data_IF_894041398267
#
_entry.id   IF_894041398267
#
_cell.length_a   1.000
_cell.length_b   1.000
_cell.length_c   1.000
_cell.angle_alpha   90.00
_cell.angle_beta   90.00
_cell.angle_gamma   90.00
#
_symmetry.space_group_name_H-M   'P 1'
#
loop_
_entity.id
_entity.type
_entity.pdbx_description
1 polymer ?
#
# COMPACT_ATOMS: atom_id res chain seq x y z
N UNK A 1 10.45 -0.89 4.17
CA UNK A 1 10.32 -1.55 2.90
C UNK A 1 10.97 -1.13 1.95
N UNK A 2 11.85 -1.29 1.23
CA UNK A 2 13.46 -0.73 0.91
C UNK A 2 13.19 0.23 -0.33
N UNK A 3 11.65 0.34 -0.48
CA UNK A 3 10.96 1.35 -1.58
C UNK A 3 10.22 2.58 -0.90
N UNK A 4 10.08 4.05 -1.31
CA UNK A 4 9.83 4.78 -0.74
C UNK A 4 8.25 4.86 -1.11
N UNK A 5 7.49 5.14 0.36
CA UNK A 5 6.00 5.33 0.32
C UNK A 5 5.46 6.62 0.93
N UNK A 6 4.62 6.84 0.62
CA UNK A 6 3.95 8.43 1.28
C UNK A 6 2.24 8.27 1.19
N UNK A 7 1.88 8.31 2.23
CA UNK A 7 0.94 7.91 2.77
C UNK A 7 0.08 9.01 3.24
N UNK A 8 -1.53 9.29 2.72
CA UNK A 8 -2.23 9.69 2.76
C UNK A 8 -3.93 9.16 3.61
N UNK A 9 -3.67 9.82 4.84
CA UNK A 9 -4.97 9.52 5.44
C UNK A 9 -6.42 10.20 4.89
N UNK A 10 -7.35 9.75 4.42
CA UNK A 10 -8.78 10.13 3.82
C UNK A 10 -9.87 9.50 4.53
N UNK A 11 -10.92 10.50 4.54
CA UNK A 11 -12.37 10.19 5.33
C UNK A 11 -13.05 9.04 4.17
N UNK A 12 -12.62 9.44 2.65
CA UNK A 12 -13.41 8.48 1.60
C UNK A 12 -12.87 8.38 0.70
N UNK A 13 -12.28 7.09 0.36
CA UNK A 13 -11.38 6.50 -0.40
C UNK A 13 -12.31 6.76 -2.16
N UNK A 14 -13.80 7.01 -1.78
CA UNK A 14 -14.18 6.48 -3.60
C UNK A 14 -14.30 8.01 -3.93
N UNK A 15 -14.46 9.12 -3.38
CA UNK A 15 -14.28 10.64 -3.65
C UNK A 15 -12.50 10.78 -3.83
N UNK A 16 -11.67 10.25 -4.07
CA UNK A 16 -10.38 10.11 -4.44
C UNK A 16 -10.15 9.85 -6.16
N UNK A 17 -9.88 10.88 -6.50
CA UNK A 17 -9.40 11.29 -8.03
C UNK A 17 -8.00 10.58 -8.19
N UNK A 18 -7.29 9.22 -8.22
CA UNK A 18 -6.36 8.64 -8.23
C UNK A 18 -5.50 9.28 -9.31
N UNK A 19 -6.25 9.06 -10.57
CA UNK A 19 -5.43 9.33 -11.81
C UNK A 19 -4.86 10.57 -12.16
N UNK A 20 -6.02 11.64 -11.51
CA UNK A 20 -4.94 13.26 -11.48
C UNK A 20 -4.18 13.61 -10.22
N UNK A 21 -4.51 12.92 -9.20
CA UNK A 21 -3.42 13.22 -7.92
C UNK A 21 -2.49 12.50 -7.99
N UNK A 22 -2.24 10.98 -7.57
CA UNK A 22 -1.49 9.68 -8.02
C UNK A 22 0.10 9.95 -8.62
N UNK A 23 0.19 10.49 -10.26
CA UNK A 23 1.01 10.96 -10.83
C UNK A 23 1.89 12.67 -10.80
N UNK A 24 1.13 13.45 -9.57
CA UNK A 24 1.37 14.29 -8.80
C UNK A 24 2.41 14.58 -7.65
N UNK A 25 2.21 13.17 -6.80
CA UNK A 25 2.33 13.14 -5.66
C UNK A 25 3.47 12.10 -5.84
N UNK A 26 3.66 10.96 -7.02
CA UNK A 26 4.85 10.23 -7.47
C UNK A 26 5.88 11.31 -8.23
N UNK A 27 5.60 11.87 -8.78
CA UNK A 27 6.80 12.71 -9.44
C UNK A 27 7.18 13.94 -7.97
N UNK A 28 6.01 14.22 -7.28
CA UNK A 28 6.55 15.49 -5.99
C UNK A 28 8.07 16.13 -6.04
N UNK A 29 8.48 17.01 -5.98
CA UNK A 29 10.09 16.93 -5.80
C UNK A 29 10.78 17.25 -4.48
N UNK A 30 9.97 16.69 -3.43
CA UNK A 30 10.08 16.02 -2.13
C UNK A 30 11.16 14.67 -2.17
N UNK A 31 10.12 14.08 -3.24
CA UNK A 31 10.82 12.49 -3.21
C UNK A 31 11.73 12.37 -4.64
N UNK A 32 13.03 12.62 -4.53
CA UNK A 32 14.10 12.48 -5.71
C UNK A 32 13.78 11.56 -6.94
N UNK A 33 13.90 10.20 -5.46
CA UNK A 33 13.35 8.40 -6.34
C UNK A 33 12.19 8.66 -6.81
N UNK A 34 11.44 9.30 -6.79
CA UNK A 34 9.70 9.60 -6.88
C UNK A 34 9.31 8.49 -5.31
N UNK A 35 7.60 8.16 -5.26
CA UNK A 35 7.42 7.21 -4.36
C UNK A 35 6.25 6.82 -4.57
N UNK A 36 6.31 5.51 -4.03
CA UNK A 36 4.76 5.04 -4.01
C UNK A 36 3.22 6.30 -3.35
N UNK A 37 2.20 6.27 -3.92
CA UNK A 37 1.25 6.74 -2.76
C UNK A 37 -0.03 6.11 -2.03
N UNK A 38 -0.15 5.77 -1.38
CA UNK A 38 -0.96 5.23 -0.45
C UNK A 38 -2.35 6.01 -0.07
N UNK A 39 -3.35 5.81 -0.51
CA UNK A 39 -4.78 6.05 -0.23
C UNK A 39 -5.51 5.58 1.26
N UNK A 40 -5.56 6.23 2.30
CA UNK A 40 -6.32 4.96 3.36
C UNK A 40 -7.10 5.53 3.40
N UNK A 41 -8.40 5.00 4.16
CA UNK A 41 -9.35 4.93 5.07
C UNK A 41 -9.25 4.29 5.70
N UNK A 42 -9.58 4.72 7.33
CA UNK A 42 -9.94 4.32 9.00
C UNK A 42 -10.74 3.39 8.64
N UNK A 43 -11.28 2.40 8.58
CA UNK A 43 -12.13 1.74 8.99
C UNK A 43 -12.63 1.52 10.53
N UNK A 44 -11.66 0.85 10.95
CA UNK A 44 -11.29 0.71 12.23
C UNK A 44 -9.97 0.97 12.73
N UNK A 45 -9.40 0.43 14.22
CA UNK A 45 -8.56 0.26 14.51
C UNK A 45 -7.35 -0.82 14.32
N UNK A 46 -8.24 -1.98 13.78
CA UNK A 46 -7.80 -3.23 13.21
C UNK A 46 -7.92 -3.65 11.26
N UNK A 47 -8.61 -2.89 10.82
CA UNK A 47 -9.23 -2.40 9.51
C UNK A 47 -8.95 -1.38 8.94
N UNK A 48 -8.24 -1.36 7.63
CA UNK A 48 -7.94 -0.13 6.81
C UNK A 48 -8.04 -0.61 5.51
N UNK A 49 -8.53 0.64 4.38
CA UNK A 49 -9.01 0.01 3.29
C UNK A 49 -8.19 1.30 2.41
N UNK A 50 -7.68 1.17 1.01
CA UNK A 50 -6.70 1.54 0.73
C UNK A 50 -7.10 1.57 -0.87
N UNK A 51 -6.06 2.50 -1.53
CA UNK A 51 -5.52 2.64 -2.80
C UNK A 51 -4.44 2.91 -3.82
N UNK A 52 -3.72 2.63 -4.26
CA UNK A 52 -2.59 2.62 -4.48
C UNK A 52 -1.96 3.19 -5.68
N UNK A 53 -1.11 4.72 -5.81
CA UNK A 53 -0.40 4.76 -7.26
C UNK A 53 0.81 4.29 -6.77
N UNK A 54 1.15 3.41 -7.83
CA UNK A 54 2.36 2.87 -7.74
C UNK A 54 3.81 3.45 -8.27
N UNK A 55 4.73 3.48 -8.26
CA UNK A 55 5.81 4.55 -8.94
C UNK A 55 6.17 3.47 -10.12
N UNK A 56 5.95 4.01 -11.42
CA UNK A 56 6.31 3.27 -12.22
C UNK A 56 5.33 2.94 -13.04
N UNK A 57 4.18 2.39 -12.28
CA UNK A 57 2.98 1.06 -12.84
C UNK A 57 1.67 1.54 -12.62
N UNK A 58 1.69 3.13 -11.90
CA UNK A 58 0.04 3.77 -11.80
C UNK A 58 -0.79 2.89 -11.07
N UNK A 59 -1.88 3.08 -11.03
CA UNK A 59 -3.42 2.47 -10.20
C UNK A 59 -2.76 0.83 -9.99
N UNK A 60 -2.58 -0.16 -9.51
CA UNK A 60 -2.18 -1.32 -9.14
C UNK A 60 -3.38 -1.94 -8.42
N UNK A 61 -3.99 -3.49 -8.47
CA UNK A 61 -4.65 -4.14 -7.51
C UNK A 61 -4.54 -4.37 -6.32
N UNK A 62 -3.10 -4.34 -5.93
CA UNK A 62 -2.57 -4.94 -4.96
C UNK A 62 -1.17 -4.13 -4.50
N UNK A 63 -0.28 -3.62 -3.57
CA UNK A 63 0.55 -3.71 -3.55
C UNK A 63 1.00 -3.88 -1.69
N UNK A 64 1.78 -4.94 -1.87
CA UNK A 64 2.04 -5.66 -0.80
C UNK A 64 2.93 -4.47 0.62
N UNK A 65 3.84 -4.07 -0.59
CA UNK A 65 5.19 -3.40 0.91
C UNK A 65 4.42 -1.83 0.69
N UNK A 66 3.38 -1.41 -0.13
CA UNK A 66 2.54 -0.44 0.02
C UNK A 66 1.18 -0.58 1.87
N UNK A 67 1.13 -1.79 1.91
CA UNK A 67 0.14 -2.68 2.38
C UNK A 67 0.98 -2.24 4.11
N UNK A 68 2.36 -2.91 3.82
CA UNK A 68 2.93 -2.86 5.37
C UNK A 68 3.23 -1.22 5.33
N UNK A 69 3.59 -1.14 4.57
CA UNK A 69 4.28 1.00 5.14
C UNK A 69 2.78 1.74 5.87
N UNK A 70 2.10 1.79 4.88
CA UNK A 70 0.36 2.31 5.61
C UNK A 70 0.26 1.65 7.21
N UNK A 71 0.31 0.55 7.29
CA UNK A 71 0.12 0.32 8.65
C UNK A 71 1.03 0.73 9.33
N UNK A 72 2.16 0.34 9.73
CA UNK A 72 3.76 1.45 10.47
C UNK A 72 2.74 2.93 10.25
N UNK A 73 2.60 3.90 9.18
CA UNK A 73 2.13 4.91 9.18
C UNK A 73 0.77 5.26 10.09
N UNK A 74 -0.06 4.22 10.27
CA UNK A 74 -1.70 4.53 10.69
C UNK A 74 -1.03 4.37 12.23
N UNK A 75 0.16 3.11 13.07
CA UNK A 75 -0.02 2.68 14.23
C UNK A 75 0.69 3.95 14.45
N UNK A 76 1.69 4.59 14.04
CA UNK A 76 2.76 5.84 14.55
C UNK A 76 1.78 7.04 14.50
N UNK A 77 0.61 7.22 13.93
CA UNK A 77 -0.48 8.50 13.61
C UNK A 77 -1.57 8.01 14.70
N UNK A 78 -1.51 6.56 15.44
CA UNK A 78 -2.34 6.08 16.79
C UNK A 78 -3.96 6.17 15.67
N UNK A 79 -3.57 5.59 15.17
CA UNK A 79 -4.97 5.55 14.16
C UNK A 79 -5.27 4.15 13.48
N UNK A 80 -3.81 3.03 14.22
CA UNK A 80 -4.65 2.14 14.25
C UNK A 80 -3.38 1.06 14.75
N UNK A 81 -4.11 -0.69 15.48
CA UNK A 81 -3.38 -1.26 16.12
C UNK A 81 -2.00 -1.96 14.95
N UNK A 82 -1.20 -2.54 16.00
CA UNK A 82 0.00 -3.30 15.06
C UNK A 82 -0.66 -4.56 14.12
N UNK A 83 -1.07 -5.33 14.31
CA UNK A 83 -1.97 -5.99 13.74
C UNK A 83 -3.19 -5.75 13.16
N UNK A 84 -3.80 -5.58 11.63
CA UNK A 84 -4.55 -5.41 10.88
C UNK A 84 -5.35 -5.81 9.57
N UNK A 85 -6.16 -5.78 9.38
CA UNK A 85 -6.11 -6.50 8.03
C UNK A 85 -6.45 -4.88 7.22
N UNK A 86 -5.76 -5.14 5.93
CA UNK A 86 -5.69 -3.92 4.85
C UNK A 86 -6.41 -4.36 3.93
N UNK A 87 -7.14 -3.83 3.87
CA UNK A 87 -8.55 -4.12 2.09
C UNK A 87 -7.88 -3.10 0.90
N UNK A 88 -7.37 -4.31 0.46
CA UNK A 88 -7.00 -3.82 -1.39
C UNK A 88 -7.53 -3.81 -2.64
N UNK A 89 -7.71 -2.97 -3.71
CA UNK A 89 -8.76 -3.74 -4.66
C UNK A 89 -9.03 -4.92 -5.18
N UNK A 90 -7.69 -5.35 -4.90
CA UNK A 90 -7.43 -6.56 -5.49
C UNK A 90 -7.73 -7.62 -4.27
N UNK A 91 -8.08 -7.95 -2.93
CA UNK A 91 -8.37 -8.46 -1.83
C UNK A 91 -7.56 -7.97 -1.02
N UNK A 92 -8.07 -8.31 0.55
CA UNK A 92 -7.55 -8.78 1.67
C UNK A 92 -5.86 -9.26 2.09
N UNK A 93 -5.08 -8.52 2.55
CA UNK A 93 -3.87 -8.77 3.31
C UNK A 93 -4.52 -8.46 4.92
N UNK A 94 -3.61 -9.31 5.11
CA UNK A 94 -2.87 -9.36 6.98
C UNK A 94 -1.60 -8.84 6.93
N UNK A 95 -1.51 -7.54 7.56
CA UNK A 95 0.05 -7.36 8.26
C UNK A 95 0.07 -6.96 9.71
N UNK A 96 1.33 -6.94 9.86
CA UNK A 96 1.10 -7.21 11.27
C UNK A 96 2.99 -6.49 11.56
N UNK A 97 3.13 -5.44 12.07
CA UNK A 97 4.29 -4.84 12.87
C UNK A 97 4.51 -5.61 14.28
N UNK A 98 5.54 -6.74 14.37
CA UNK A 98 5.71 -7.30 15.19
C UNK A 98 6.25 -6.46 16.73
N UNK A 99 5.90 -6.18 17.67
CA UNK A 99 7.18 -5.20 18.60
C UNK A 99 8.25 -5.91 19.17
N UNK A 100 8.40 -7.50 19.11
CA UNK A 100 9.70 -8.14 19.79
C UNK A 100 11.21 -7.91 19.09
N UNK A 101 10.92 -7.67 18.10
CA UNK A 101 11.60 -7.32 17.33
C UNK A 101 11.65 -6.45 15.75
N UNK A 102 10.80 -5.28 15.89
CA UNK A 102 10.64 -4.31 14.91
C UNK A 102 10.34 -5.05 13.45
N UNK A 103 9.96 -6.89 13.13
CA UNK A 103 9.92 -6.95 11.74
C UNK A 103 8.79 -6.61 11.56
N UNK A 104 8.18 -6.36 10.03
CA UNK A 104 6.91 -6.60 9.31
C UNK A 104 6.57 -7.82 8.93
N UNK A 105 5.53 -8.59 8.85
CA UNK A 105 4.88 -9.81 8.38
C UNK A 105 3.49 -9.36 7.62
N UNK A 106 3.43 -9.83 6.43
CA UNK A 106 2.48 -9.85 5.76
C UNK A 106 1.92 -11.24 5.12
N UNK A 107 0.91 -11.33 5.03
CA UNK A 107 0.40 -12.52 4.51
C UNK A 107 -0.93 -12.58 3.77
N UNK A 108 -0.97 -13.11 2.84
CA UNK A 108 -1.71 -13.27 1.73
C UNK A 108 -1.92 -14.28 0.40
N UNK A 109 -2.56 -14.53 -0.61
CA UNK A 109 -2.71 -15.75 -1.17
C UNK A 109 -1.94 -15.53 -2.37
N UNK A 110 -1.08 -16.27 -3.46
CA UNK A 110 -0.77 -16.61 -4.22
C UNK A 110 -1.27 -17.20 -5.12
N UNK A 111 -1.40 -17.12 -6.22
CA UNK A 111 -2.21 -18.17 -7.25
C UNK A 111 -1.41 -18.14 -8.57
N UNK A 112 -0.88 -19.57 -9.19
CA UNK A 112 0.23 -19.54 -10.56
C UNK A 112 -1.16 -19.41 -11.45
N UNK A 113 -1.00 -18.48 -12.59
CA UNK A 113 -1.59 -18.46 -13.47
C UNK A 113 -1.62 -19.66 -14.69
N UNK A 114 -0.44 -19.42 -15.24
CA UNK A 114 -0.24 -20.33 -16.64
C UNK A 114 1.65 -20.09 -16.27
N UNK A 115 2.00 -21.22 -17.38
CA UNK A 115 3.58 -21.03 -17.46
C UNK A 115 3.95 -20.87 -19.00
N UNK A 116 5.05 -20.58 -19.68
CA UNK A 116 5.09 -20.50 -20.99
C UNK A 116 6.63 -20.20 -21.55
N UNK A 117 7.09 -20.17 -22.46
CA UNK A 117 8.49 -19.80 -23.19
C UNK A 117 8.41 -18.23 -24.28
N UNK A 118 9.28 -18.03 -23.58
CA UNK A 118 9.25 -16.57 -24.76
C UNK A 118 10.88 -16.22 -25.50
N UNK A 119 10.95 -15.64 -26.87
CA UNK A 119 12.22 -15.35 -27.53
C UNK A 119 12.47 -13.45 -27.50
N UNK A 120 13.72 -13.21 -26.32
CA UNK A 120 14.17 -12.26 -26.55
C UNK A 120 14.77 -11.93 -28.10
N UNK A 121 14.99 -10.96 -28.40
CA UNK A 121 15.75 -10.69 -29.48
C UNK A 121 16.59 -9.36 -28.59
#
# INVERSE_FOLDING_TARGET
>A
MGNPHAIIFVDDLDAIDLATIGPQIECHEVFPAKTNVEFVQVLSPTHLKMKVWERGAGPTLACGTGACALLVAAVLEGRAERSATVTLPGGDLQIEWREEDDTIFMTGPAVPVFSGVYSVE
#
